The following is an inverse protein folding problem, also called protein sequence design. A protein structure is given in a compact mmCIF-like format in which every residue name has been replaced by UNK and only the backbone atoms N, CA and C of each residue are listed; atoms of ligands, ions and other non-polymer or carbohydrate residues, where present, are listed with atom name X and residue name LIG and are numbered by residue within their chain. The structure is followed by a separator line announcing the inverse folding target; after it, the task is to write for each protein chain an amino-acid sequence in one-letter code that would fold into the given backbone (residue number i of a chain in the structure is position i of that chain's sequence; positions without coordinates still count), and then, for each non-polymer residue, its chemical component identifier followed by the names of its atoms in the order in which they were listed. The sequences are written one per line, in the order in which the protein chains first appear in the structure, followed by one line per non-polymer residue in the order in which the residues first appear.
data_IF_207791560772
#
_entry.id   IF_207791560772
#
_cell.length_a   1.000
_cell.length_b   1.000
_cell.length_c   1.000
_cell.angle_alpha   90.00
_cell.angle_beta   90.00
_cell.angle_gamma   90.00
#
_symmetry.space_group_name_H-M   'P 1'
#
loop_
_entity.id
_entity.type
_entity.pdbx_description
1 polymer ?
#
# COMPACT_ATOMS: atom_id res chain seq x y z
N UNK A 1 4.90 -13.59 -1.91
CA UNK A 1 4.06 -12.42 -1.71
C UNK A 1 4.29 -11.42 -2.43
N UNK A 2 3.60 -10.51 -2.84
CA UNK A 2 3.90 -9.72 -4.06
C UNK A 2 2.76 -8.57 -3.94
N UNK A 3 3.81 -7.12 -4.76
CA UNK A 3 2.06 -6.30 -4.79
C UNK A 3 2.54 -5.50 -6.10
N UNK A 4 1.58 -6.06 -7.52
CA UNK A 4 1.96 -5.49 -8.30
C UNK A 4 1.80 -3.61 -8.72
N UNK A 5 2.80 -3.18 -9.33
CA UNK A 5 2.71 -1.18 -9.55
C UNK A 5 1.17 -1.33 -10.39
N UNK A 6 0.58 -0.67 -9.64
CA UNK A 6 -0.63 0.26 -10.41
C UNK A 6 -1.40 1.01 -9.18
N UNK A 7 -2.41 1.24 -9.37
CA UNK A 7 -3.29 2.03 -8.48
C UNK A 7 -4.18 1.37 -7.45
N UNK A 8 -4.41 1.84 -6.43
CA UNK A 8 -4.65 1.06 -4.82
C UNK A 8 -5.57 2.11 -4.56
N UNK A 9 -6.47 1.62 -3.93
CA UNK A 9 -7.60 2.36 -2.71
C UNK A 9 -7.26 1.47 -1.44
N UNK A 10 -7.10 2.87 -0.38
CA UNK A 10 -6.90 2.35 0.94
C UNK A 10 -8.28 2.46 1.36
N UNK A 11 -8.52 1.24 2.43
CA UNK A 11 -9.71 1.31 3.00
C UNK A 11 -10.94 2.69 3.30
N UNK A 12 -9.74 3.60 3.76
CA UNK A 12 -10.77 4.73 4.21
C UNK A 12 -10.90 5.45 2.94
N UNK A 13 -10.66 5.38 1.53
CA UNK A 13 -10.99 5.97 -0.19
C UNK A 13 -9.53 6.13 -0.46
N UNK A 14 -9.03 6.62 0.39
CA UNK A 14 -7.60 7.43 -0.32
C UNK A 14 -7.12 6.62 -1.78
N UNK A 15 -6.24 7.30 -2.78
CA UNK A 15 -6.24 6.21 -3.77
C UNK A 15 -4.65 6.32 -3.75
N UNK A 16 -4.34 5.71 -4.00
CA UNK A 16 -2.20 5.59 -4.62
C UNK A 16 -1.88 4.93 -5.56
N UNK A 17 -0.80 5.09 -5.89
CA UNK A 17 -0.12 4.29 -7.29
C UNK A 17 1.16 3.78 -6.43
N UNK A 18 1.04 2.79 -6.09
CA UNK A 18 2.20 1.84 -6.10
C UNK A 18 3.05 1.64 -7.19
N UNK A 19 4.51 2.27 -7.30
CA UNK A 19 5.88 2.81 -7.98
C UNK A 19 6.26 0.67 -7.79
N UNK A 20 6.76 0.37 -6.95
CA UNK A 20 6.90 -0.88 -6.80
C UNK A 20 7.49 -1.40 -5.48
N UNK A 21 8.71 -2.61 -4.98
CA UNK A 21 9.04 -2.64 -3.86
C UNK A 21 10.42 -2.69 -3.93
N UNK A 22 10.80 -2.64 -2.69
CA UNK A 22 12.42 -2.62 -2.53
C UNK A 22 12.76 -2.91 -0.72
N UNK A 23 14.11 -3.10 -0.31
CA UNK A 23 14.45 -3.13 0.89
C UNK A 23 14.96 -2.27 1.56
N UNK A 24 14.29 -2.93 3.09
CA UNK A 24 14.66 -2.28 4.07
C UNK A 24 16.52 -2.44 4.50
N UNK A 25 17.24 -1.00 4.55
CA UNK A 25 18.65 -0.94 4.07
C UNK A 25 19.19 -1.85 5.09
N UNK A 26 18.30 -1.65 6.63
CA UNK A 26 19.12 -2.71 7.65
C UNK A 26 18.45 -3.96 8.15
N UNK A 27 17.12 -3.99 7.87
CA UNK A 27 16.37 -4.86 8.01
C UNK A 27 16.28 -6.31 6.92
N UNK A 28 16.40 -5.75 5.75
CA UNK A 28 16.08 -6.36 4.70
C UNK A 28 14.83 -6.46 4.45
N UNK A 29 14.03 -6.22 4.69
CA UNK A 29 12.47 -6.52 5.21
C UNK A 29 12.00 -5.97 3.57
N UNK A 30 10.72 -6.51 2.62
CA UNK A 30 10.80 -5.57 1.82
C UNK A 30 9.21 -4.73 2.23
N UNK A 31 9.41 -3.86 1.31
CA UNK A 31 9.10 -2.11 1.62
C UNK A 31 8.12 -1.99 -0.12
N UNK A 32 7.06 -1.83 0.18
CA UNK A 32 6.22 -1.23 -0.95
C UNK A 32 6.34 0.34 -1.22
N UNK A 33 6.90 0.90 -2.15
CA UNK A 33 7.18 2.39 -2.38
C UNK A 33 5.54 2.52 -3.01
N UNK A 34 4.98 3.75 -2.61
CA UNK A 34 3.69 3.92 -3.31
C UNK A 34 3.29 5.87 -2.96
N UNK A 35 2.74 6.36 -3.92
CA UNK A 35 2.65 8.07 -4.14
C UNK A 35 1.09 8.25 -4.01
N UNK A 36 0.94 9.35 -2.96
CA UNK A 36 -0.27 9.33 -3.19
C UNK A 36 -1.05 10.28 -3.87
N UNK A 37 -2.08 9.60 -4.10
CA UNK A 37 -2.82 10.46 -5.79
C UNK A 37 -3.63 11.70 -4.84
N UNK A 38 -2.94 12.34 -4.07
CA UNK A 38 -3.93 13.51 -3.36
C UNK A 38 -3.22 14.45 -2.72
N UNK A 39 -3.43 15.63 -2.54
CA UNK A 39 -2.16 16.43 -1.16
C UNK A 39 -1.11 16.83 -2.40
N UNK A 40 -0.03 16.73 -2.06
CA UNK A 40 1.11 17.27 -2.36
C UNK A 40 1.86 16.28 -2.99
N UNK A 41 1.04 15.15 -3.33
CA UNK A 41 1.46 13.43 -4.01
C UNK A 41 2.65 12.82 -4.09
N UNK A 42 2.74 13.33 -2.52
CA UNK A 42 4.28 12.49 -2.03
C UNK A 42 4.41 10.64 -2.04
N UNK A 43 5.63 10.33 -1.29
CA UNK A 43 6.40 9.34 -1.96
C UNK A 43 5.91 8.69 -0.63
N UNK A 44 5.39 7.52 -0.29
CA UNK A 44 5.62 7.09 1.00
C UNK A 44 6.05 5.28 1.30
N UNK A 45 6.29 4.64 1.97
CA UNK A 45 6.82 3.22 2.72
C UNK A 45 6.18 2.64 3.45
N UNK A 46 6.16 1.47 3.09
CA UNK A 46 5.30 0.40 4.16
C UNK A 46 5.73 -1.07 4.21
N UNK A 47 5.87 -1.32 5.05
CA UNK A 47 6.22 -2.79 5.21
C UNK A 47 5.10 -3.17 4.30
N UNK A 48 5.73 -4.28 3.12
CA UNK A 48 5.17 -5.46 2.54
C UNK A 48 3.77 -6.23 3.63
N UNK A 49 3.92 -6.74 4.42
CA UNK A 49 3.24 -7.46 5.13
C UNK A 49 2.30 -6.55 5.63
N UNK A 50 2.48 -5.48 5.84
CA UNK A 50 1.61 -4.64 6.40
C UNK A 50 0.59 -4.25 5.48
N UNK A 51 1.39 -3.80 4.14
CA UNK A 51 0.35 -3.22 2.79
C UNK A 51 -0.59 -4.09 2.60
N UNK A 52 0.11 -5.70 2.97
CA UNK A 52 -1.04 -6.75 2.21
C UNK A 52 -2.19 -7.01 3.61
N UNK A 53 -1.86 -6.32 4.50
CA UNK A 53 -2.38 -6.79 5.41
C UNK A 53 -4.19 -6.51 5.47
N UNK A 54 -5.26 -7.27 5.97
CA UNK A 54 -6.30 -7.10 6.07
C UNK A 54 -6.88 -6.56 7.43
N UNK A 55 -8.00 -5.64 7.23
CA UNK A 55 -8.12 -4.58 8.50
C UNK A 55 -9.94 -5.02 8.59
N UNK A 56 -10.42 -4.68 9.98
CA UNK A 56 -11.96 -4.22 10.17
C UNK A 56 -12.57 -3.38 10.28
N UNK A 57 -13.70 -3.21 8.90
CA UNK A 57 -14.00 -1.73 8.57
C UNK A 57 -15.66 -1.58 9.11
N UNK A 58 -15.99 -1.08 9.48
CA UNK A 58 -17.76 -0.98 9.47
C UNK A 58 -18.19 -3.10 9.70
N UNK A 59 -17.52 -3.35 10.76
CA UNK A 59 -17.82 -4.83 10.72
C UNK A 59 -17.62 -5.93 9.78
N UNK A 60 -16.44 -5.48 8.73
CA UNK A 60 -15.86 -6.08 7.82
C UNK A 60 -14.76 -6.20 7.40
N UNK A 61 -14.30 -7.31 7.26
CA UNK A 61 -13.01 -7.65 7.21
C UNK A 61 -12.40 -7.75 5.20
N UNK A 62 -11.87 -6.23 5.44
CA UNK A 62 -11.24 -5.87 4.05
C UNK A 62 -9.92 -5.45 4.21
N UNK A 63 -8.85 -5.50 2.30
CA UNK A 63 -8.09 -5.38 2.39
C UNK A 63 -7.52 -3.98 2.61
N UNK A 64 -6.60 -3.70 3.37
CA UNK A 64 -6.15 -2.56 3.73
C UNK A 64 -5.79 -1.29 2.52
N UNK A 65 -5.49 -2.07 1.52
CA UNK A 65 -5.33 -1.86 0.39
C UNK A 65 -5.77 -2.80 -1.18
N UNK A 66 -6.77 -1.80 -1.87
CA UNK A 66 -7.22 -2.65 -2.68
C UNK A 66 -7.07 -2.54 -4.15
N UNK A 67 -6.62 -3.06 -5.07
CA UNK A 67 -6.01 -2.76 -6.57
C UNK A 67 -7.32 -2.31 -7.35
N UNK A 68 -7.22 -1.85 -7.72
CA UNK A 68 -8.12 -0.88 -8.63
C UNK A 68 -7.99 -0.45 -9.85
N UNK A 69 -6.99 -1.11 -11.21
CA UNK A 69 -6.68 -0.75 -12.04
C UNK A 69 -6.08 -1.86 -12.71
#
# INVERSE_FOLDING_TARGET
MNVEPGRYRHFKGNEYEVIGTARHSETLEPMVIYRALYADRGLWVRPLVMFLEEVVHDGRTVPRFERID
#
